data_IF_607483055157
#
_entry.id   IF_607483055157
#
_cell.length_a   1.000
_cell.length_b   1.000
_cell.length_c   1.000
_cell.angle_alpha   90.00
_cell.angle_beta   90.00
_cell.angle_gamma   90.00
#
_symmetry.space_group_name_H-M   'P 1'
#
loop_
_entity.id
_entity.type
_entity.pdbx_description
1 polymer ?
#
# COMPACT_ATOMS: atom_id res chain seq x y z
N UNK A 1 -27.82 -26.08 13.94
CA UNK A 1 -27.32 -24.70 13.58
C UNK A 1 -25.54 -25.02 13.09
N UNK A 2 -25.63 -25.41 12.01
CA UNK A 2 -23.97 -25.00 11.49
C UNK A 2 -23.68 -23.64 11.95
N UNK A 3 -22.47 -23.82 12.62
CA UNK A 3 -21.92 -22.62 12.89
C UNK A 3 -20.86 -22.39 11.76
N UNK A 4 -21.11 -21.23 11.19
CA UNK A 4 -20.14 -20.91 10.16
C UNK A 4 -18.95 -19.90 10.61
N UNK A 5 -18.10 -21.03 10.66
CA UNK A 5 -16.62 -21.07 10.90
C UNK A 5 -16.55 -19.72 10.20
N UNK A 6 -16.36 -18.39 11.02
CA UNK A 6 -15.89 -17.24 9.89
C UNK A 6 -14.89 -17.25 10.12
N UNK A 7 -13.89 -17.23 8.28
CA UNK A 7 -12.54 -17.94 8.31
C UNK A 7 -11.83 -17.65 8.70
N UNK A 8 -10.74 -17.84 9.63
CA UNK A 8 -9.32 -16.75 9.99
C UNK A 8 -9.06 -15.50 9.63
N UNK A 9 -8.88 -14.78 10.20
CA UNK A 9 -8.23 -13.75 9.38
C UNK A 9 -6.78 -13.13 8.77
N UNK A 10 -6.54 -13.34 8.40
CA UNK A 10 -4.71 -13.76 7.60
C UNK A 10 -3.70 -13.04 8.45
N UNK A 11 -3.92 -11.78 8.52
CA UNK A 11 -3.28 -10.57 9.06
C UNK A 11 -3.32 -11.37 10.93
N UNK A 12 -4.72 -11.88 11.51
CA UNK A 12 -4.68 -12.12 13.12
C UNK A 12 -3.89 -13.49 13.25
N UNK A 13 -3.89 -14.30 12.02
CA UNK A 13 -3.79 -15.40 12.42
C UNK A 13 -1.83 -15.40 12.37
N UNK A 14 -1.39 -14.39 11.60
CA UNK A 14 0.34 -14.34 10.89
C UNK A 14 0.64 -13.39 12.40
N UNK A 15 0.15 -12.69 12.95
CA UNK A 15 0.37 -11.88 14.31
C UNK A 15 -0.13 -13.26 15.74
N UNK A 16 -0.31 -14.16 15.10
CA UNK A 16 -0.67 -15.05 16.61
C UNK A 16 -2.07 -14.21 17.51
N UNK A 17 -3.00 -13.07 16.92
CA UNK A 17 -3.97 -12.57 18.09
C UNK A 17 -5.15 -13.48 17.98
N UNK A 18 -6.29 -13.49 18.97
CA UNK A 18 -7.08 -13.33 18.88
C UNK A 18 -8.72 -12.51 19.71
N UNK A 19 -9.62 -12.52 19.83
CA UNK A 19 -10.38 -12.34 21.08
C UNK A 19 -9.82 -12.22 22.54
N UNK A 20 -9.64 -10.96 23.34
CA UNK A 20 -9.13 -10.86 24.10
C UNK A 20 -7.37 -10.33 24.27
N UNK A 21 -6.90 -10.33 22.97
CA UNK A 21 -5.81 -9.50 22.71
C UNK A 21 -5.55 -8.01 22.66
N UNK A 22 -4.55 -7.43 23.27
CA UNK A 22 -4.94 -5.84 22.75
C UNK A 22 -4.89 -5.60 21.32
N UNK A 23 -3.86 -6.23 20.93
CA UNK A 23 -3.78 -5.94 19.25
C UNK A 23 -4.60 -6.36 18.99
N UNK A 24 -5.61 -7.44 18.66
CA UNK A 24 -6.75 -7.63 18.43
C UNK A 24 -7.47 -6.72 18.23
N UNK A 25 -8.41 -6.32 19.62
CA UNK A 25 -8.97 -5.35 19.94
C UNK A 25 -8.33 -3.68 19.03
N UNK A 26 -6.99 -3.58 19.72
CA UNK A 26 -7.06 -2.47 18.84
C UNK A 26 -7.04 -2.09 17.05
N UNK A 27 -6.91 -3.39 16.29
CA UNK A 27 -6.91 -3.48 14.87
C UNK A 27 -8.26 -3.74 14.97
N UNK A 28 -9.32 -4.36 15.87
CA UNK A 28 -10.64 -4.88 15.10
C UNK A 28 -11.31 -3.39 15.65
N UNK A 29 -11.16 -2.35 16.09
CA UNK A 29 -11.87 -1.23 16.01
C UNK A 29 -11.89 -0.44 14.97
N UNK A 30 -11.04 -0.91 13.94
CA UNK A 30 -11.07 -0.93 12.80
C UNK A 30 -11.86 -1.71 11.60
N UNK A 31 -13.22 -2.30 12.11
CA UNK A 31 -13.58 -3.60 11.64
C UNK A 31 -14.13 -3.52 10.28
N UNK A 32 -14.09 -2.29 9.84
CA UNK A 32 -14.81 -1.88 8.33
C UNK A 32 -13.27 -2.69 7.48
N UNK A 33 -11.90 -1.99 7.73
CA UNK A 33 -10.40 -3.05 7.42
C UNK A 33 -10.49 -4.05 7.36
N UNK A 34 -10.77 -4.60 8.82
CA UNK A 34 -10.35 -5.96 8.86
C UNK A 34 -11.35 -6.89 8.06
N UNK A 35 -12.91 -6.17 7.73
CA UNK A 35 -13.55 -7.35 6.85
C UNK A 35 -12.93 -7.46 5.22
N UNK A 36 -12.80 -6.14 4.87
CA UNK A 36 -12.48 -5.69 3.33
C UNK A 36 -11.27 -6.27 3.14
N UNK A 37 -10.28 -6.22 4.14
CA UNK A 37 -8.96 -6.59 3.59
C UNK A 37 -8.81 -8.41 3.40
N UNK A 38 -9.86 -8.75 4.27
CA UNK A 38 -9.98 -10.43 4.49
C UNK A 38 -11.01 -10.87 3.26
N UNK A 39 -12.04 -10.02 2.99
CA UNK A 39 -12.74 -10.11 1.28
C UNK A 39 -12.25 -9.94 0.32
N UNK A 40 -10.57 -9.21 0.30
CA UNK A 40 -10.28 -8.90 -0.62
C UNK A 40 -9.41 -10.36 -1.00
N UNK A 41 -8.61 -10.77 0.33
CA UNK A 41 -7.99 -12.19 0.32
C UNK A 41 -8.93 -13.03 0.02
N UNK A 42 -9.94 -13.31 0.53
CA UNK A 42 -11.12 -14.47 -0.33
C UNK A 42 -11.31 -14.43 -2.03
N UNK A 43 -11.54 -13.27 -2.03
CA UNK A 43 -11.51 -12.40 -3.65
C UNK A 43 -10.22 -13.09 -4.57
N UNK A 44 -9.09 -12.37 -3.67
CA UNK A 44 -7.98 -12.87 -4.80
C UNK A 44 -7.18 -14.11 -4.90
N UNK A 45 -7.66 -15.17 -4.11
CA UNK A 45 -7.44 -16.54 -4.19
C UNK A 45 -8.40 -17.33 -4.27
N UNK A 46 -9.27 -17.42 -3.41
CA UNK A 46 -10.45 -18.21 -3.38
C UNK A 46 -12.05 -18.36 -4.21
N UNK A 47 -12.18 -17.38 -4.95
CA UNK A 47 -13.17 -16.82 -5.75
C UNK A 47 -13.74 -18.27 -6.50
N UNK A 48 -15.23 -18.21 -6.61
CA UNK A 48 -16.16 -19.23 -6.88
C UNK A 48 -15.31 -18.59 -9.13
N UNK A 49 -15.15 -20.08 -9.40
CA UNK A 49 -14.71 -19.49 -11.01
C UNK A 49 -13.23 -19.26 -11.20
N UNK A 50 -12.57 -19.32 -10.28
CA UNK A 50 -11.15 -19.16 -10.29
C UNK A 50 -10.74 -20.82 -10.65
N UNK A 51 -9.81 -20.84 -12.13
CA UNK A 51 -9.05 -21.96 -12.44
C UNK A 51 -7.91 -22.26 -11.30
N UNK A 52 -7.49 -23.66 -11.22
CA UNK A 52 -6.33 -23.83 -10.98
C UNK A 52 -5.24 -23.31 -11.11
N UNK A 53 -4.67 -23.10 -12.17
CA UNK A 53 -3.85 -21.97 -13.01
C UNK A 53 -3.61 -20.86 -12.41
N UNK A 54 -5.21 -19.90 -12.29
CA UNK A 54 -5.25 -18.89 -12.13
C UNK A 54 -4.85 -18.66 -10.69
N UNK A 55 -5.04 -19.56 -9.53
CA UNK A 55 -5.03 -19.54 -8.51
C UNK A 55 -3.48 -19.91 -7.92
N UNK A 56 -2.44 -20.86 -8.94
CA UNK A 56 -1.45 -21.17 -8.64
C UNK A 56 -0.44 -19.85 -9.53
N UNK A 57 -0.69 -19.07 -9.78
CA UNK A 57 -0.31 -17.93 -10.42
C UNK A 57 0.10 -16.11 -9.49
N UNK A 58 -1.38 -16.60 -8.63
CA UNK A 58 -1.85 -15.33 -7.83
C UNK A 58 -1.02 -16.38 -6.44
N UNK A 59 -1.00 -17.10 -5.69
CA UNK A 59 -0.09 -17.69 -4.79
C UNK A 59 1.37 -17.34 -4.62
N UNK A 60 2.03 -18.02 -6.43
CA UNK A 60 3.22 -17.48 -6.63
C UNK A 60 3.48 -16.18 -6.62
N UNK A 61 2.98 -15.14 -6.99
CA UNK A 61 3.09 -13.87 -6.91
C UNK A 61 2.92 -12.98 -5.26
N UNK A 62 2.13 -14.02 -4.83
CA UNK A 62 2.47 -13.43 -3.24
C UNK A 62 3.42 -14.20 -2.52
N UNK A 63 3.68 -15.07 -2.63
CA UNK A 63 5.16 -15.86 -2.00
C UNK A 63 6.18 -15.35 -2.73
N UNK A 64 6.39 -14.98 -3.45
CA UNK A 64 7.48 -14.13 -4.46
C UNK A 64 7.60 -12.79 -2.95
N UNK A 65 6.51 -12.11 -3.37
CA UNK A 65 6.35 -10.88 -2.99
C UNK A 65 6.68 -10.60 -1.15
N UNK A 66 6.54 -11.84 -0.59
CA UNK A 66 6.43 -11.77 1.08
C UNK A 66 7.49 -12.06 1.06
N UNK A 67 8.04 -13.07 0.55
CA UNK A 67 9.66 -13.42 0.73
C UNK A 67 10.45 -12.24 0.11
N UNK A 68 10.18 -11.44 -0.56
CA UNK A 68 10.82 -10.36 -0.50
C UNK A 68 10.88 -9.12 0.39
N UNK A 69 9.93 -9.15 1.08
CA UNK A 69 9.34 -8.11 1.65
C UNK A 69 8.90 -7.78 3.11
N UNK A 70 8.30 -9.26 3.35
CA UNK A 70 7.58 -9.41 4.35
C UNK A 70 8.19 -10.27 5.24
N UNK A 71 6.91 -11.27 6.22
CA UNK A 71 7.63 -11.98 7.78
C UNK A 71 7.47 -13.17 6.87
N UNK A 72 8.60 -13.83 7.43
CA UNK A 72 8.34 -15.36 6.33
C UNK A 72 7.84 -16.24 6.86
N UNK A 73 6.88 -15.68 8.05
CA UNK A 73 5.24 -16.35 8.46
C UNK A 73 4.08 -16.73 7.39
N UNK A 74 4.35 -15.38 6.77
CA UNK A 74 3.28 -14.73 5.52
C UNK A 74 4.12 -15.66 4.50
N UNK A 75 5.14 -15.55 4.13
CA UNK A 75 5.49 -16.08 2.86
C UNK A 75 5.56 -17.85 2.57
N UNK A 76 6.14 -18.29 4.11
CA UNK A 76 5.17 -19.97 4.60
C UNK A 76 3.46 -20.00 4.22
N UNK A 77 3.50 -19.62 4.53
CA UNK A 77 2.08 -19.09 4.38
C UNK A 77 1.48 -19.61 3.13
N UNK A 78 1.83 -18.46 2.36
CA UNK A 78 1.51 -18.65 0.79
C UNK A 78 2.26 -19.67 -0.24
N UNK A 79 3.28 -19.98 0.55
CA UNK A 79 4.25 -21.27 -0.38
C UNK A 79 3.47 -22.60 -0.07
N UNK A 80 3.31 -22.72 1.16
CA UNK A 80 2.06 -23.55 1.43
C UNK A 80 0.70 -23.84 0.81
N UNK A 81 0.19 -23.09 0.39
CA UNK A 81 -0.81 -22.72 -0.47
C UNK A 81 -0.51 -23.17 -1.30
N UNK A 82 0.55 -22.17 -2.31
CA UNK A 82 0.15 -22.72 -3.81
C UNK A 82 1.01 -24.45 -4.23
N UNK A 83 1.67 -24.77 -2.88
CA UNK A 83 2.09 -26.36 -2.76
C UNK A 83 0.99 -27.46 -3.05
N UNK A 84 -0.03 -26.87 -2.14
CA UNK A 84 -1.52 -27.55 -1.68
C UNK A 84 -2.61 -27.68 -3.10
N UNK A 85 -2.29 -26.79 -4.42
CA UNK A 85 -2.69 -26.50 -5.47
C UNK A 85 -1.98 -27.29 -6.34
N UNK A 86 -0.65 -28.07 -5.88
CA UNK A 86 -0.17 -29.22 -6.82
C UNK A 86 0.40 -28.24 -8.23
N UNK A 87 1.39 -27.31 -7.79
CA UNK A 87 2.18 -26.40 -8.79
C UNK A 87 2.78 -27.29 -10.14
N UNK A 88 2.99 -26.62 -11.01
CA UNK A 88 3.72 -26.91 -12.54
C UNK A 88 5.23 -27.29 -11.97
N UNK A 89 6.22 -27.51 -12.99
CA UNK A 89 7.18 -27.46 -12.58
C UNK A 89 7.74 -25.98 -12.71
N UNK A 90 7.63 -25.59 -13.79
CA UNK A 90 7.59 -24.30 -13.80
C UNK A 90 7.17 -23.15 -12.68
N UNK A 91 6.10 -23.41 -12.07
CA UNK A 91 6.18 -22.54 -10.65
C UNK A 91 6.69 -22.82 -9.86
N UNK A 92 7.76 -24.05 -9.50
CA UNK A 92 8.35 -25.00 -8.59
C UNK A 92 9.87 -24.10 -8.98
N UNK A 93 9.88 -24.24 -10.34
CA UNK A 93 11.46 -23.04 -10.98
C UNK A 93 11.81 -21.65 -10.39
N UNK A 94 10.49 -20.87 -10.67
CA UNK A 94 10.51 -19.89 -10.22
C UNK A 94 10.60 -19.37 -8.83
N UNK A 95 9.63 -20.06 -8.09
CA UNK A 95 9.31 -19.95 -6.77
C UNK A 95 11.09 -20.03 -5.94
N UNK A 96 11.68 -21.12 -6.30
CA UNK A 96 13.38 -21.44 -6.35
C UNK A 96 14.40 -20.57 -6.77
N UNK A 97 13.90 -19.48 -7.60
CA UNK A 97 14.47 -18.31 -7.87
C UNK A 97 15.41 -19.29 -9.45
N UNK A 98 15.04 -20.39 -9.91
CA UNK A 98 15.28 -20.29 -10.98
C UNK A 98 14.09 -20.08 -12.60
N UNK A 99 15.19 -20.07 -13.49
CA UNK A 99 14.15 -19.62 -14.88
C UNK A 99 13.37 -20.77 -15.10
N UNK A 100 12.00 -20.95 -15.14
CA UNK A 100 11.15 -21.61 -16.05
C UNK A 100 10.90 -21.85 -17.15
N UNK A 101 10.83 -22.93 -17.86
CA UNK A 101 10.39 -23.23 -19.09
C UNK A 101 9.20 -22.29 -19.93
N UNK A 102 8.34 -21.43 -19.26
CA UNK A 102 6.98 -20.68 -19.48
C UNK A 102 8.11 -19.60 -19.25
N UNK A 103 7.97 -18.73 -20.34
CA UNK A 103 8.10 -17.24 -20.81
C UNK A 103 7.33 -16.21 -19.99
N UNK A 104 6.22 -16.60 -19.67
CA UNK A 104 5.15 -16.11 -19.53
C UNK A 104 5.51 -16.28 -17.60
N UNK A 105 5.89 -16.72 -16.92
CA UNK A 105 5.72 -17.08 -15.77
C UNK A 105 7.21 -16.50 -15.20
N UNK A 106 8.29 -16.12 -15.96
CA UNK A 106 9.33 -15.56 -15.97
C UNK A 106 9.22 -14.35 -15.97
N UNK A 107 8.28 -13.87 -17.19
CA UNK A 107 8.02 -12.19 -16.88
C UNK A 107 6.85 -11.81 -15.70
N UNK A 108 6.14 -13.03 -14.93
CA UNK A 108 5.21 -12.29 -14.45
C UNK A 108 6.72 -12.13 -12.82
N UNK A 109 7.26 -13.76 -12.82
CA UNK A 109 8.57 -13.25 -11.68
C UNK A 109 9.23 -12.04 -11.77
N UNK A 110 9.72 -11.66 -12.99
CA UNK A 110 10.44 -10.78 -13.08
C UNK A 110 9.53 -9.31 -12.33
N UNK A 111 8.43 -9.02 -12.99
CA UNK A 111 7.87 -8.51 -12.80
C UNK A 111 7.22 -8.11 -11.24
N UNK A 112 6.59 -9.27 -10.74
CA UNK A 112 6.94 -9.06 -9.06
C UNK A 112 7.82 -8.55 -8.40
N UNK A 113 9.12 -9.33 -8.30
CA UNK A 113 10.24 -8.86 -7.81
C UNK A 113 10.64 -7.66 -7.80
N UNK A 114 10.51 -6.81 -9.52
CA UNK A 114 10.56 -5.53 -9.62
C UNK A 114 9.86 -4.62 -8.45
N UNK A 115 8.27 -5.29 -8.30
CA UNK A 115 7.58 -4.57 -7.44
C UNK A 115 7.39 -4.69 -6.28
N UNK A 116 8.24 -5.73 -5.91
CA UNK A 116 8.15 -6.02 -4.05
C UNK A 116 9.17 -4.67 -3.38
N UNK A 117 10.52 -4.82 -4.46
CA UNK A 117 11.94 -3.90 -3.51
C UNK A 117 11.55 -2.33 -4.40
N UNK A 118 10.98 -2.06 -5.74
CA UNK A 118 11.71 -0.92 -6.17
C UNK A 118 10.63 -0.40 -7.24
N UNK A 119 9.18 -0.53 -6.46
CA UNK A 119 8.29 -0.52 -7.16
C UNK A 119 7.90 1.32 -8.66
N UNK A 120 9.44 2.18 -8.62
CA UNK A 120 9.14 2.86 -9.58
C UNK A 120 10.41 2.12 -10.47
N UNK A 121 10.81 1.00 -10.36
CA UNK A 121 11.68 0.64 -11.39
C UNK A 121 10.70 0.02 -12.31
N UNK A 122 9.70 -0.63 -12.07
CA UNK A 122 8.93 -1.10 -12.97
C UNK A 122 8.56 -0.14 -14.21
N UNK A 123 8.01 -0.20 -15.45
CA UNK A 123 8.33 0.89 -16.29
C UNK A 123 7.41 0.16 -17.26
N UNK A 124 6.60 0.85 -18.44
CA UNK A 124 5.86 0.17 -19.07
C UNK A 124 6.09 -0.32 -19.82
N UNK A 125 8.22 -1.42 -20.40
CA UNK A 125 8.37 -1.94 -21.13
C UNK A 125 7.70 -3.12 -20.31
N UNK A 126 8.31 -3.54 -18.76
CA UNK A 126 7.77 -4.79 -17.99
C UNK A 126 6.32 -4.91 -17.91
N UNK A 127 5.26 -4.21 -18.21
CA UNK A 127 3.90 -4.64 -18.14
C UNK A 127 3.62 -4.24 -19.44
N UNK A 128 4.19 -3.79 -20.41
CA UNK A 128 3.82 -4.39 -21.72
C UNK A 128 4.90 -6.12 -22.31
N UNK A 129 6.03 -6.35 -21.41
CA UNK A 129 6.30 -7.58 -21.41
C UNK A 129 5.27 -8.70 -21.63
N UNK A 130 4.46 -8.66 -20.14
CA UNK A 130 3.76 -9.57 -19.66
C UNK A 130 2.55 -9.62 -20.72
N UNK A 131 2.45 -8.53 -21.50
CA UNK A 131 1.05 -8.89 -22.60
C UNK A 131 2.10 -9.60 -23.81
N UNK A 132 3.31 -9.48 -24.13
CA UNK A 132 3.72 -9.77 -25.26
C UNK A 132 4.35 -11.50 -24.52
N UNK A 133 4.55 -11.53 -23.54
CA UNK A 133 4.25 -12.99 -22.97
C UNK A 133 3.21 -13.85 -22.97
N UNK A 134 1.98 -13.32 -23.11
CA UNK A 134 0.30 -13.76 -23.05
C UNK A 134 0.02 -13.88 -22.18
N UNK A 135 -0.31 -12.51 -21.18
CA UNK A 135 -0.74 -12.36 -20.26
C UNK A 135 -2.17 -11.23 -20.95
N UNK A 136 -3.27 -11.81 -20.55
CA UNK A 136 -4.40 -11.01 -20.89
C UNK A 136 -4.44 -9.39 -20.09
N UNK A 137 -5.16 -8.45 -20.59
CA UNK A 137 -5.09 -6.63 -19.72
C UNK A 137 -6.22 -7.35 -18.23
N UNK A 138 -7.09 -7.88 -18.30
CA UNK A 138 -7.94 -8.33 -17.16
C UNK A 138 -6.62 -9.10 -15.85
N UNK A 139 -6.09 -10.08 -16.86
CA UNK A 139 -4.86 -10.67 -15.74
C UNK A 139 -4.04 -9.63 -15.19
N UNK A 140 -3.21 -9.18 -15.78
CA UNK A 140 -2.42 -8.37 -15.36
C UNK A 140 -3.32 -7.22 -14.51
N UNK A 141 -3.98 -6.74 -14.77
CA UNK A 141 -4.69 -6.05 -14.03
C UNK A 141 -4.92 -6.48 -12.12
N UNK A 142 -5.47 -7.92 -12.62
CA UNK A 142 -5.93 -8.49 -11.28
C UNK A 142 -4.28 -9.00 -10.46
N UNK A 143 -3.22 -9.12 -11.22
CA UNK A 143 -2.38 -10.22 -10.18
C UNK A 143 -1.67 -8.20 -10.12
N UNK A 144 -1.45 -7.63 -10.64
CA UNK A 144 -1.31 -6.29 -10.23
C UNK A 144 -2.00 -5.70 -8.56
N UNK A 145 -3.00 -6.12 -8.91
CA UNK A 145 -3.68 -5.75 -7.33
C UNK A 145 -3.69 -6.52 -6.48
N UNK A 146 -2.82 -7.75 -7.00
CA UNK A 146 -3.02 -8.95 -5.43
C UNK A 146 -1.15 -8.64 -5.12
N UNK A 147 -0.63 -8.63 -5.97
CA UNK A 147 0.81 -7.53 -5.74
C UNK A 147 1.01 -6.50 -4.82
N UNK A 148 0.03 -5.38 -4.75
CA UNK A 148 -0.15 -4.23 -3.95
C UNK A 148 -1.02 -4.98 -3.24
N UNK A 149 -1.80 -5.62 -2.73
CA UNK A 149 -2.32 -6.39 -1.68
C UNK A 149 -1.80 -6.75 -0.93
N UNK A 150 -0.83 -7.80 -1.43
CA UNK A 150 0.30 -8.36 -0.32
C UNK A 150 1.10 -7.83 -0.02
N UNK A 151 1.88 -6.23 -0.20
CA UNK A 151 2.62 -5.31 0.04
C UNK A 151 1.96 -4.80 1.23
N UNK A 152 0.73 -4.44 0.89
CA UNK A 152 -0.08 -4.08 1.64
C UNK A 152 -0.12 -4.52 2.90
N UNK A 153 -0.36 -5.90 3.04
CA UNK A 153 -0.71 -6.93 3.70
C UNK A 153 0.62 -7.07 5.41
N UNK A 154 1.72 -7.37 3.95
CA UNK A 154 3.15 -7.39 4.94
C UNK A 154 3.38 -5.85 5.91
N UNK A 155 3.33 -4.99 4.99
CA UNK A 155 3.41 -3.32 6.51
C UNK A 155 2.48 -3.32 7.21
N UNK A 156 0.94 -4.11 6.77
CA UNK A 156 0.40 -3.91 8.16
C UNK A 156 0.51 -5.02 9.05
N UNK A 157 1.23 -6.18 8.70
CA UNK A 157 1.77 -7.10 9.77
C UNK A 157 2.93 -7.11 10.74
N UNK A 158 4.49 -6.02 9.71
CA UNK A 158 5.35 -5.17 10.23
C UNK A 158 4.95 -4.54 11.24
N UNK A 159 4.42 -3.59 10.49
CA UNK A 159 3.51 -2.15 11.70
C UNK A 159 2.86 -2.76 12.77
N UNK A 160 2.36 -3.58 13.11
CA UNK A 160 1.31 -3.93 14.25
C UNK A 160 1.80 -4.64 15.05
N UNK A 161 3.07 -5.86 14.42
CA UNK A 161 3.71 -6.62 15.53
C UNK A 161 4.99 -5.47 15.93
N UNK A 162 5.40 -4.74 15.37
CA UNK A 162 6.08 -3.48 16.11
C UNK A 162 5.33 -2.77 16.78
N UNK A 163 4.01 -2.63 16.77
CA UNK A 163 3.20 -1.66 18.02
C UNK A 163 2.85 -2.72 18.95
N UNK A 164 2.74 -4.26 19.16
CA UNK A 164 2.83 -5.12 19.90
C UNK A 164 4.24 -5.40 20.91
N UNK A 165 5.48 -5.60 19.85
CA UNK A 165 6.51 -5.04 20.45
C UNK A 165 6.46 -3.98 21.47
N UNK A 166 6.02 -2.82 21.18
CA UNK A 166 6.42 -1.49 21.66
C UNK A 166 5.28 -1.71 23.29
N UNK A 167 4.18 -2.15 22.88
CA UNK A 167 3.30 -1.89 24.31
C UNK A 167 3.74 -2.89 24.93
N UNK A 168 4.23 -3.93 25.10
CA UNK A 168 4.65 -4.64 26.11
C UNK A 168 5.99 -4.35 26.93
N UNK A 169 6.83 -3.12 26.05
CA UNK A 169 8.11 -2.87 26.55
C UNK A 169 7.92 -1.31 27.64
N UNK A 170 6.47 -1.16 28.25
CA UNK A 170 6.14 -0.57 28.69
C UNK A 170 7.12 -0.22 30.16
N UNK A 171 8.15 0.19 30.46
CA UNK A 171 9.28 0.75 31.69
C UNK A 171 10.51 1.05 31.18
N UNK A 172 10.75 2.30 30.66
CA UNK A 172 11.93 2.84 30.61
C UNK A 172 11.34 4.30 29.65
N UNK A 173 12.47 5.53 30.51
CA UNK A 173 12.52 6.75 30.16
C UNK A 173 12.82 6.94 28.54
N UNK A 174 11.78 7.59 27.95
CA UNK A 174 12.24 7.94 26.54
C UNK A 174 13.60 8.50 26.53
N UNK A 175 14.35 7.60 25.26
CA UNK A 175 15.40 8.52 25.11
C UNK A 175 14.89 9.93 24.28
N UNK A 176 15.56 10.74 25.04
CA UNK A 176 15.57 12.55 24.61
C UNK A 176 15.98 12.40 23.21
N UNK A 177 14.99 12.78 22.17
CA UNK A 177 15.21 13.73 21.19
C UNK A 177 16.26 14.50 20.93
N UNK A 178 17.60 14.33 20.74
CA UNK A 178 18.28 15.11 20.60
C UNK A 178 17.69 16.00 19.20
N UNK A 179 17.18 17.31 19.61
CA UNK A 179 16.56 18.43 18.38
C UNK A 179 17.86 18.59 17.86
N UNK A 180 18.50 18.75 16.64
CA UNK A 180 19.14 18.56 15.96
C UNK A 180 19.13 19.48 14.69
N UNK A 181 17.81 19.97 14.64
CA UNK A 181 17.06 20.10 13.01
C UNK A 181 17.05 22.02 13.22
N UNK A 182 18.22 22.29 12.72
CA UNK A 182 18.35 24.00 12.27
C UNK A 182 16.59 24.00 11.82
N UNK A 183 16.06 25.45 12.30
CA UNK A 183 14.82 26.11 12.04
C UNK A 183 14.90 26.22 10.28
N UNK A 184 14.59 25.64 9.21
CA UNK A 184 14.26 26.50 8.37
C UNK A 184 13.31 27.34 8.75
N UNK A 185 13.58 28.98 8.40
CA UNK A 185 12.84 30.13 8.31
C UNK A 185 11.60 30.01 7.62
N UNK A 186 10.98 30.56 7.81
CA UNK A 186 9.87 30.31 7.66
C UNK A 186 9.61 31.80 5.87
N UNK A 187 11.07 32.13 5.38
CA UNK A 187 11.01 33.41 4.43
C UNK A 187 11.60 32.92 3.34
N UNK A 188 11.72 31.70 2.98
CA UNK A 188 12.34 30.95 1.72
C UNK A 188 11.05 30.31 1.74
N UNK A 189 9.84 29.58 2.35
CA UNK A 189 8.83 28.57 1.58
C UNK A 189 7.93 29.32 0.61
N UNK A 190 6.97 28.45 -0.16
CA UNK A 190 6.48 28.91 -1.08
C UNK A 190 5.08 29.16 -0.15
N UNK A 191 4.40 29.83 -0.59
CA UNK A 191 3.20 30.53 0.22
C UNK A 191 1.99 29.20 0.34
N UNK A 192 1.16 28.64 1.44
CA UNK A 192 0.29 27.46 1.30
C UNK A 192 -0.86 28.05 -0.18
N UNK A 193 -0.94 26.82 -0.84
CA UNK A 193 -1.81 27.35 -1.96
C UNK A 193 -1.02 27.54 -3.27
N UNK A 194 0.41 27.80 -2.95
CA UNK A 194 1.13 27.99 -4.53
C UNK A 194 1.58 26.97 -4.92
N UNK A 195 1.62 26.86 -6.42
CA UNK A 195 2.17 25.36 -6.60
C UNK A 195 4.12 25.42 -6.84
N UNK A 196 4.52 24.43 -6.17
CA UNK A 196 6.02 24.45 -6.46
C UNK A 196 6.18 23.19 -6.68
N UNK A 197 7.85 22.68 -7.18
CA UNK A 197 8.16 22.01 -7.89
C UNK A 197 9.52 21.66 -7.03
N UNK A 198 9.86 20.54 -6.37
CA UNK A 198 10.74 20.52 -5.69
C UNK A 198 12.08 19.15 -5.70
N UNK A 199 12.87 18.73 -6.58
CA UNK A 199 13.09 16.97 -6.48
C UNK A 199 12.29 16.15 -7.78
N UNK A 200 11.52 16.95 -8.82
CA UNK A 200 10.80 16.74 -9.76
C UNK A 200 9.44 16.08 -8.82
N UNK A 201 9.10 16.41 -7.64
CA UNK A 201 7.91 15.92 -7.00
C UNK A 201 7.23 17.67 -6.93
N UNK A 202 6.01 17.53 -6.94
CA UNK A 202 5.12 18.85 -7.13
C UNK A 202 3.85 18.87 -5.81
N UNK A 203 3.09 19.89 -5.47
CA UNK A 203 1.54 20.18 -5.58
C UNK A 203 0.95 20.15 -6.30
N UNK A 204 1.09 20.29 -7.76
CA UNK A 204 -0.19 20.76 -8.59
C UNK A 204 -0.64 18.93 -9.42
N UNK A 205 -2.16 19.97 -9.66
CA UNK A 205 -2.68 19.05 -10.12
C UNK A 205 -2.54 18.62 -11.36
N UNK A 206 -2.38 17.07 -11.14
CA UNK A 206 -2.11 16.13 -11.67
C UNK A 206 -3.03 15.40 -12.20
N UNK A 207 -3.20 14.76 -14.22
CA UNK A 207 -3.72 13.50 -14.56
C UNK A 207 -2.62 12.43 -14.07
N UNK A 208 -3.22 11.44 -14.86
CA UNK A 208 -3.37 9.62 -14.77
C UNK A 208 -3.99 9.25 -16.06
N UNK A 209 -2.69 8.62 -16.63
CA UNK A 209 -3.06 8.20 -17.95
C UNK A 209 -2.86 6.28 -18.00
N UNK A 210 -3.12 5.98 -18.20
CA UNK A 210 -3.10 4.24 -18.46
C UNK A 210 -2.42 3.87 -19.65
N UNK A 211 -1.51 2.28 -19.19
CA UNK A 211 -0.68 2.44 -20.15
C UNK A 211 -1.16 0.97 -21.01
N UNK A 212 -2.64 0.44 -20.56
CA UNK A 212 -3.24 -1.16 -20.93
C UNK A 212 -4.54 0.21 -21.23
N UNK A 213 -5.28 -0.55 -22.33
CA UNK A 213 -6.85 -0.58 -22.33
C UNK A 213 -7.76 -0.32 -21.19
N UNK A 214 -8.16 0.82 -20.89
CA UNK A 214 -9.52 0.86 -19.98
C UNK A 214 -10.59 0.57 -20.39
N UNK A 215 -11.35 0.33 -19.15
CA UNK A 215 -13.20 -0.16 -19.87
C UNK A 215 -13.39 1.00 -20.31
N UNK A 216 -14.35 0.64 -21.91
CA UNK A 216 -14.83 1.52 -22.20
C UNK A 216 -16.53 1.45 -21.20
N UNK A 217 -16.98 3.29 -21.09
CA UNK A 217 -17.83 3.81 -20.55
C UNK A 217 -19.35 3.34 -20.73
N UNK A 218 -19.11 3.17 -22.24
CA UNK A 218 -20.27 3.18 -23.02
C UNK A 218 -21.01 1.08 -22.55
N UNK A 219 -20.02 0.49 -22.14
CA UNK A 219 -19.99 -1.04 -21.88
C UNK A 219 -20.01 -1.23 -20.63
N UNK A 220 -19.95 -0.36 -19.68
CA UNK A 220 -19.97 -0.38 -17.99
C UNK A 220 -21.51 -1.23 -17.44
N UNK A 221 -21.13 -2.29 -16.94
CA UNK A 221 -22.41 -2.75 -16.27
C UNK A 221 -23.15 -1.75 -15.19
N UNK A 222 -24.46 -2.18 -14.68
CA UNK A 222 -24.85 -1.18 -13.64
C UNK A 222 -24.10 -1.44 -12.16
N UNK A 223 -23.78 -2.86 -12.33
CA UNK A 223 -22.65 -3.12 -10.70
C UNK A 223 -21.76 -2.23 -10.97
N UNK A 224 -20.88 -2.81 -12.01
CA UNK A 224 -19.46 -2.12 -12.45
C UNK A 224 -19.51 -0.39 -12.26
N UNK A 225 -20.63 0.39 -12.43
CA UNK A 225 -21.24 1.66 -12.34
C UNK A 225 -21.32 2.25 -10.97
N UNK A 226 -22.17 1.67 -10.16
CA UNK A 226 -22.25 1.20 -8.66
C UNK A 226 -20.94 1.30 -7.76
N UNK A 227 -19.98 0.36 -8.27
CA UNK A 227 -18.61 0.21 -7.89
C UNK A 227 -17.44 1.33 -7.90
N UNK A 228 -17.87 1.80 -8.99
CA UNK A 228 -17.01 3.33 -9.31
C UNK A 228 -17.24 4.39 -8.35
N UNK A 229 -18.83 4.63 -8.61
CA UNK A 229 -19.30 5.43 -7.90
C UNK A 229 -19.33 5.77 -6.19
N UNK A 230 -18.87 4.14 -5.71
CA UNK A 230 -18.52 4.39 -4.36
C UNK A 230 -17.20 4.40 -3.87
N UNK A 231 -16.30 4.24 -5.36
CA UNK A 231 -15.14 3.93 -5.00
C UNK A 231 -14.65 5.42 -4.93
N UNK A 232 -15.02 6.13 -6.23
CA UNK A 232 -14.42 8.08 -5.76
C UNK A 232 -15.35 8.60 -6.60
N UNK A 233 -15.79 9.68 -6.38
CA UNK A 233 -16.19 11.02 -6.92
C UNK A 233 -16.20 11.30 -8.57
N UNK A 234 -14.99 11.11 -8.94
CA UNK A 234 -14.71 11.07 -10.67
C UNK A 234 -14.03 9.69 -11.20
N UNK A 235 -14.75 8.54 -10.32
CA UNK A 235 -13.82 7.38 -11.02
C UNK A 235 -14.21 7.02 -12.56
N UNK A 236 -15.52 7.86 -13.23
CA UNK A 236 -15.78 7.48 -14.54
C UNK A 236 -14.71 8.45 -15.02
N UNK A 237 -14.19 9.14 -14.62
CA UNK A 237 -13.63 10.30 -15.76
C UNK A 237 -12.03 9.75 -15.13
N UNK A 238 -11.66 8.98 -14.43
CA UNK A 238 -10.64 8.34 -14.16
C UNK A 238 -10.22 7.26 -14.93
N UNK A 239 -8.86 7.16 -15.39
CA UNK A 239 -8.12 6.11 -16.23
C UNK A 239 -7.88 5.13 -15.45
N UNK A 240 -7.96 5.56 -14.13
CA UNK A 240 -6.82 4.67 -12.96
C UNK A 240 -8.41 3.80 -12.89
N UNK A 241 -9.42 4.35 -12.41
CA UNK A 241 -10.45 3.21 -11.84
C UNK A 241 -11.15 2.83 -13.22
N UNK A 242 -11.45 3.71 -14.33
CA UNK A 242 -11.47 2.76 -15.65
C UNK A 242 -10.97 1.53 -15.98
N UNK A 243 -9.49 1.70 -16.04
CA UNK A 243 -8.68 0.11 -16.03
C UNK A 243 -8.86 -0.69 -14.92
N UNK A 244 -8.97 -0.09 -13.45
CA UNK A 244 -9.24 -1.69 -12.44
C UNK A 244 -10.74 -1.98 -12.11
N UNK A 245 -11.95 -1.48 -12.92
CA UNK A 245 -12.67 -1.40 -12.89
C UNK A 245 -12.88 -3.33 -13.71
N UNK A 246 -12.35 -3.37 -14.33
CA UNK A 246 -12.16 -4.84 -15.51
C UNK A 246 -12.35 -6.02 -14.36
N UNK A 247 -11.62 -5.98 -12.80
CA UNK A 247 -11.88 -6.37 -12.00
C UNK A 247 -12.33 -5.79 -10.94
N UNK A 248 -13.67 -6.08 -10.76
CA UNK A 248 -14.64 -5.02 -10.23
C UNK A 248 -14.79 -4.96 -8.84
N UNK A 249 -14.74 -6.61 -8.20
CA UNK A 249 -14.92 -7.20 -7.08
C UNK A 249 -13.50 -6.78 -6.16
N UNK A 250 -12.54 -7.04 -6.64
CA UNK A 250 -11.31 -6.12 -6.34
C UNK A 250 -10.92 -4.79 -5.87
N UNK A 251 -11.42 -4.10 -6.83
CA UNK A 251 -11.28 -2.78 -7.00
C UNK A 251 -12.76 -2.49 -5.83
N UNK A 252 -13.65 -3.17 -5.42
CA UNK A 252 -14.27 -2.44 -4.55
C UNK A 252 -14.16 -2.79 -3.43
N UNK A 253 -13.24 -4.20 -2.75
CA UNK A 253 -12.84 -4.40 -1.69
C UNK A 253 -11.81 -3.39 -0.76
N UNK A 254 -10.70 -3.40 -2.06
CA UNK A 254 -9.62 -2.23 -2.19
C UNK A 254 -10.07 -0.96 -1.83
N UNK A 255 -11.29 -0.41 -2.76
CA UNK A 255 -11.73 0.90 -2.66
C UNK A 255 -12.30 0.67 -1.03
N UNK A 256 -12.68 -0.29 -0.01
CA UNK A 256 -13.67 0.06 0.62
C UNK A 256 -12.48 0.13 2.12
N UNK A 257 -11.31 -0.82 2.06
CA UNK A 257 -10.17 -0.64 2.93
C UNK A 257 -9.58 1.18 2.68
N UNK A 258 -9.06 1.23 1.70
CA UNK A 258 -8.64 2.61 1.67
C UNK A 258 -9.66 3.51 2.20
N UNK A 259 -10.77 4.23 1.75
CA UNK A 259 -11.93 4.59 2.52
C UNK A 259 -11.91 4.39 3.87
N UNK A 260 -11.93 3.06 4.36
CA UNK A 260 -12.29 3.12 5.72
C UNK A 260 -10.69 3.47 6.44
N UNK A 261 -9.29 3.38 5.15
CA UNK A 261 -8.36 3.93 6.27
C UNK A 261 -8.01 5.80 6.40
N UNK A 262 -8.45 6.08 5.11
CA UNK A 262 -7.83 7.46 5.03
C UNK A 262 -9.52 8.39 5.99
N UNK A 263 -10.57 7.96 5.50
CA UNK A 263 -11.68 8.96 5.94
C UNK A 263 -12.51 8.92 7.22
N UNK A 264 -11.86 7.56 7.90
CA UNK A 264 -12.54 6.84 9.19
C UNK A 264 -12.50 8.50 10.22
N UNK A 265 -13.50 8.50 10.98
CA UNK A 265 -12.91 9.36 12.45
C UNK A 265 -12.80 8.53 13.80
N UNK A 266 -12.02 9.64 14.26
CA UNK A 266 -10.84 8.88 15.58
C UNK A 266 -9.69 8.75 15.10
N UNK A 267 -9.01 8.01 16.31
CA UNK A 267 -7.22 7.86 16.28
C UNK A 267 -6.29 9.23 15.46
N UNK A 268 -5.75 8.62 14.54
CA UNK A 268 -4.90 9.77 13.44
C UNK A 268 -5.89 10.44 12.67
N UNK A 269 -5.49 12.11 12.60
CA UNK A 269 -6.00 13.27 12.16
C UNK A 269 -5.75 12.90 10.67
N UNK A 270 -6.52 13.49 9.59
CA UNK A 270 -6.56 13.50 8.51
C UNK A 270 -5.26 13.85 7.58
N UNK A 271 -5.09 14.89 8.43
CA UNK A 271 -3.75 15.58 8.09
C UNK A 271 -2.46 14.72 8.26
N UNK A 272 -1.93 14.29 9.58
CA UNK A 272 -1.38 12.98 9.55
C UNK A 272 -1.14 11.90 8.72
N UNK A 273 -2.76 11.29 8.59
CA UNK A 273 -3.00 10.10 7.43
C UNK A 273 -2.24 10.54 6.22
N UNK A 274 -2.41 11.93 5.56
CA UNK A 274 -2.05 12.81 4.56
C UNK A 274 -0.63 12.70 4.42
N UNK A 275 0.01 13.06 5.66
CA UNK A 275 1.78 13.22 5.99
C UNK A 275 2.39 11.55 5.43
N UNK A 276 1.83 10.42 6.34
CA UNK A 276 2.47 9.78 6.24
C UNK A 276 2.20 8.81 4.49
N UNK A 277 0.97 9.02 4.14
CA UNK A 277 0.72 8.77 2.85
C UNK A 277 1.87 9.49 1.59
N UNK A 278 2.36 10.97 1.55
CA UNK A 278 3.04 11.36 0.78
C UNK A 278 4.75 11.16 1.03
N UNK A 279 4.83 10.65 2.39
CA UNK A 279 6.22 10.23 2.81
C UNK A 279 6.34 8.77 1.61
N UNK A 280 5.26 7.74 2.36
CA UNK A 280 5.74 6.64 1.04
C UNK A 280 5.39 7.14 0.17
N UNK A 281 4.95 7.70 -0.45
CA UNK A 281 4.19 8.06 -1.96
C UNK A 281 6.04 8.81 -2.47
N UNK A 282 6.53 9.92 -1.80
CA UNK A 282 8.03 10.33 -1.94
C UNK A 282 9.51 9.13 -1.92
N UNK A 283 9.14 8.87 -1.19
CA UNK A 283 10.22 7.39 -1.21
C UNK A 283 9.81 6.56 -2.11
N UNK A 284 9.05 5.85 -2.66
CA UNK A 284 8.38 5.02 -3.47
C UNK A 284 8.89 6.03 -5.05
N UNK A 285 8.93 7.15 -5.58
CA UNK A 285 9.27 8.12 -6.48
C UNK A 285 8.04 8.25 -6.77
N UNK A 286 6.22 7.77 -6.34
CA UNK A 286 5.19 8.22 -6.82
C UNK A 286 4.31 9.83 -6.68
N UNK A 287 5.00 10.42 -8.18
CA UNK A 287 4.69 11.70 -8.33
C UNK A 287 3.09 12.17 -8.07
N UNK A 288 2.03 11.54 -8.52
CA UNK A 288 1.17 11.46 -8.40
C UNK A 288 0.19 11.16 -7.35
N UNK A 289 0.99 10.35 -6.64
CA UNK A 289 0.45 10.04 -4.95
C UNK A 289 0.79 11.29 -4.13
N UNK A 290 2.28 11.63 -4.27
CA UNK A 290 3.18 12.56 -3.41
C UNK A 290 2.09 13.79 -3.96
N UNK A 291 1.95 14.26 -4.62
CA UNK A 291 1.25 15.64 -5.32
C UNK A 291 -0.33 15.39 -4.45
N UNK A 292 -1.28 14.36 -4.83
CA UNK A 292 -2.41 14.30 -4.42
C UNK A 292 -2.52 14.67 -2.68
N UNK A 293 -1.71 13.87 -2.38
CA UNK A 293 -1.83 13.78 -0.92
C UNK A 293 -1.20 15.06 0.01
N UNK A 294 0.24 15.70 -0.69
CA UNK A 294 0.76 16.89 -0.25
C UNK A 294 -0.64 17.87 -0.48
N UNK A 295 -1.62 18.17 -1.32
CA UNK A 295 -2.44 18.73 -1.82
C UNK A 295 -3.55 18.76 -0.43
N UNK A 296 -4.23 17.92 -0.26
CA UNK A 296 -4.88 17.41 0.94
C UNK A 296 -4.50 17.87 2.52
N UNK A 297 -2.85 17.82 2.39
CA UNK A 297 -2.52 17.90 3.54
C UNK A 297 -2.68 19.48 3.85
N UNK A 298 -2.10 20.21 2.55
CA UNK A 298 -2.36 21.61 2.51
C UNK A 298 -3.50 22.26 3.01
N UNK A 299 -4.64 21.90 2.07
CA UNK A 299 -6.31 21.74 2.39
C UNK A 299 -6.63 21.80 3.70
N UNK A 300 -5.89 20.56 4.81
CA UNK A 300 -6.54 20.23 6.25
C UNK A 300 -5.92 21.77 7.02
N UNK A 301 -4.45 21.61 6.42
CA UNK A 301 -3.62 22.16 7.96
C UNK A 301 -3.53 23.71 7.29
N UNK A 302 -3.69 24.28 5.91
CA UNK A 302 -3.53 25.48 5.70
C UNK A 302 -1.80 26.33 5.67
N UNK A 303 -1.16 24.91 5.79
CA UNK A 303 0.45 24.57 6.05
C UNK A 303 0.79 23.79 5.12
N UNK A 304 2.23 23.92 4.48
CA UNK A 304 2.91 23.25 3.19
C UNK A 304 4.26 22.96 3.69
N UNK A 305 5.01 23.46 4.99
CA UNK A 305 6.26 23.76 5.19
C UNK A 305 6.98 21.90 5.61
N UNK A 306 6.10 21.33 5.81
CA UNK A 306 6.57 20.10 6.01
C UNK A 306 6.76 19.04 4.43
N UNK A 307 5.56 19.25 3.75
CA UNK A 307 5.54 18.87 2.51
C UNK A 307 6.56 19.21 2.33
N UNK A 308 7.36 20.84 1.88
CA UNK A 308 8.34 21.21 1.31
C UNK A 308 9.89 20.67 1.84
N UNK A 309 9.49 20.37 3.31
CA UNK A 309 10.95 19.28 3.97
C UNK A 309 11.09 18.34 3.17
N UNK A 310 9.60 18.03 3.24
CA UNK A 310 9.74 15.96 2.67
C UNK A 310 10.22 15.69 1.18
N UNK A 311 10.14 16.92 0.27
CA UNK A 311 9.86 16.88 -0.80
C UNK A 311 11.87 16.65 -1.10
N UNK A 312 12.25 18.17 -0.60
CA UNK A 312 13.54 17.95 -0.25
C UNK A 312 14.44 17.13 0.26
N UNK A 313 14.48 16.65 1.14
CA UNK A 313 15.00 16.28 2.64
C UNK A 313 14.62 15.31 3.42
N UNK A 314 13.29 13.94 2.63
CA UNK A 314 12.77 13.21 3.24
C UNK A 314 12.85 12.67 5.14
N UNK A 315 14.52 12.17 4.80
CA UNK A 315 15.41 11.63 5.99
C UNK A 315 14.85 12.30 7.06
N UNK A 316 15.14 13.94 6.93
CA UNK A 316 14.99 14.92 8.41
C UNK A 316 13.44 15.71 8.20
N UNK A 317 12.75 15.41 7.29
CA UNK A 317 11.70 15.92 7.40
C UNK A 317 10.75 15.87 8.67
N UNK A 318 10.20 17.11 8.61
CA UNK A 318 8.96 17.11 10.40
C UNK A 318 9.48 17.94 11.16
N UNK A 319 8.45 19.25 11.26
CA UNK A 319 8.25 20.62 11.64
C UNK A 319 8.29 20.56 13.24
N UNK A 320 8.37 19.21 13.77
CA UNK A 320 7.81 19.17 15.07
C UNK A 320 8.34 17.44 15.19
N UNK A 321 8.71 17.18 16.53
CA UNK A 321 9.12 16.18 16.64
C UNK A 321 8.15 14.79 16.13
N UNK A 322 6.53 15.13 16.53
CA UNK A 322 5.52 14.30 16.27
C UNK A 322 5.15 13.99 14.71
N UNK A 323 5.50 15.65 13.86
CA UNK A 323 5.62 14.95 12.47
C UNK A 323 7.17 14.54 11.46
N UNK A 324 7.96 14.53 12.11
CA UNK A 324 9.34 13.61 12.32
C UNK A 324 8.91 12.14 12.64
N UNK A 325 8.61 12.14 13.45
CA UNK A 325 7.82 10.25 13.67
C UNK A 325 7.48 9.74 12.87
N UNK A 326 6.63 10.83 12.63
CA UNK A 326 5.43 9.69 11.49
C UNK A 326 6.13 9.72 10.12
N UNK A 327 6.74 10.68 9.69
CA UNK A 327 7.61 10.87 8.79
C UNK A 327 8.89 9.68 8.76
N UNK A 328 9.67 9.66 9.48
CA UNK A 328 10.65 8.57 9.54
C UNK A 328 10.22 7.29 9.84
N UNK A 329 9.19 7.26 10.28
CA UNK A 329 8.26 5.44 10.30
C UNK A 329 7.79 4.98 9.33
N UNK A 330 6.82 5.95 8.40
CA UNK A 330 6.32 5.98 7.38
C UNK A 330 7.67 5.35 6.16
N UNK A 331 8.91 6.01 6.36
CA UNK A 331 10.06 5.93 5.35
C UNK A 331 10.50 4.14 5.59
N UNK A 332 11.01 4.41 7.14
CA UNK A 332 11.21 3.32 7.54
C UNK A 332 10.62 1.85 6.70
N UNK A 333 9.09 1.76 7.44
CA UNK A 333 8.37 1.00 7.01
C UNK A 333 8.00 -0.06 5.64
N UNK A 334 8.57 1.71 5.09
CA UNK A 334 8.52 1.36 3.39
C UNK A 334 9.91 0.96 2.82
N UNK A 335 10.99 1.59 3.01
CA UNK A 335 12.12 0.92 2.62
C UNK A 335 12.77 0.24 3.12
N UNK A 336 12.77 -0.43 4.69
CA UNK A 336 13.73 -0.87 5.31
C UNK A 336 12.88 -2.17 6.28
N UNK A 337 11.71 -2.75 5.41
CA UNK A 337 10.50 -3.52 6.57
C UNK A 337 11.25 -4.62 7.14
N UNK A 338 12.32 -5.39 6.16
CA UNK A 338 12.72 -6.56 7.64
C UNK A 338 13.60 -6.13 8.53
N UNK A 339 13.76 -5.10 8.94
CA UNK A 339 14.68 -4.34 10.25
C UNK A 339 13.21 -3.50 11.15
N UNK A 340 12.45 -3.37 9.85
CA UNK A 340 11.40 -2.33 11.04
C UNK A 340 10.84 -3.19 12.22
N UNK A 341 10.99 -2.19 13.58
CA UNK A 341 10.75 -2.76 14.50
C UNK A 341 10.85 -1.92 15.83
N UNK A 342 10.20 -1.96 17.24
CA UNK A 342 10.00 -1.12 18.34
C UNK A 342 11.00 -0.02 18.33
N UNK A 343 11.94 0.45 17.51
CA UNK A 343 12.57 1.33 17.13
C UNK A 343 12.16 2.37 16.57
N UNK A 344 11.39 2.36 15.56
CA UNK A 344 10.73 3.53 14.86
C UNK A 344 9.30 3.59 15.54
N UNK A 345 8.89 2.79 16.15
CA UNK A 345 7.72 2.57 17.20
C UNK A 345 8.11 3.98 18.32
N UNK A 346 8.71 3.56 18.94
CA UNK A 346 8.95 4.64 20.28
C UNK A 346 9.25 6.54 19.99
N UNK A 347 9.71 6.86 18.97
CA UNK A 347 9.69 7.96 18.63
C UNK A 347 8.10 8.82 18.80
N UNK A 348 6.84 7.58 18.37
CA UNK A 348 5.64 8.17 18.31
C UNK A 348 5.28 7.73 19.31
N UNK A 349 5.34 7.09 19.86
CA UNK A 349 5.32 7.46 21.67
C UNK A 349 5.41 8.23 22.44
N UNK A 350 6.39 8.22 22.30
CA UNK A 350 7.44 9.86 23.00
C UNK A 350 6.91 11.19 22.68
N UNK A 351 6.34 11.13 21.72
CA UNK A 351 5.62 12.13 20.91
C UNK A 351 3.98 12.42 21.30
N UNK A 352 3.25 11.49 21.88
CA UNK A 352 2.75 11.59 22.66
C UNK A 352 1.37 10.88 21.42
N UNK A 353 1.68 10.36 20.69
CA UNK A 353 1.10 9.37 19.24
C UNK A 353 0.92 8.29 20.45
N UNK A 354 -0.46 7.94 20.18
CA UNK A 354 -1.39 7.00 20.75
C UNK A 354 -1.53 5.75 20.14
N UNK A 355 -1.45 4.26 20.50
CA UNK A 355 -1.53 3.63 19.81
C UNK A 355 -2.55 3.34 18.83
N UNK A 356 -3.81 3.79 19.26
CA UNK A 356 -5.23 3.58 17.92
C UNK A 356 -4.56 4.89 16.62
N UNK A 357 -3.87 6.06 16.90
CA UNK A 357 -3.24 6.63 16.00
C UNK A 357 -2.00 5.98 15.04
N UNK A 358 -1.20 5.61 15.66
CA UNK A 358 -0.05 4.30 15.42
C UNK A 358 -0.48 3.47 14.17
N UNK A 359 -1.35 3.09 14.86
CA UNK A 359 -2.44 1.84 14.23
C UNK A 359 -3.09 2.14 13.18
N UNK A 360 -3.66 3.85 12.77
CA UNK A 360 -4.14 4.47 11.08
C UNK A 360 -3.02 5.03 10.72
N UNK A 361 -2.00 5.43 11.45
CA UNK A 361 -0.49 6.08 10.67
C UNK A 361 0.11 5.00 9.68
N UNK A 362 0.05 3.30 10.42
CA UNK A 362 0.65 2.15 9.64
C UNK A 362 0.18 1.79 8.78
N UNK A 363 -1.27 1.84 8.89
CA UNK A 363 -2.85 1.32 7.72
C UNK A 363 -2.84 2.38 6.64
N UNK A 364 -2.22 3.95 6.93
CA UNK A 364 -2.49 4.90 5.58
C UNK A 364 -1.20 4.34 4.96
N UNK A 365 0.48 4.59 5.67
CA UNK A 365 1.46 4.04 5.24
C UNK A 365 1.92 2.60 4.32
N UNK A 366 0.34 1.64 4.95
CA UNK A 366 0.32 0.06 4.34
C UNK A 366 0.07 0.31 2.51
N UNK A 367 -0.95 1.41 3.06
CA UNK A 367 -2.24 1.07 1.94
C UNK A 367 -1.87 2.10 0.51
N UNK A 368 -0.50 3.13 0.95
CA UNK A 368 0.14 4.10 -0.01
C UNK A 368 1.14 2.90 -0.53
N UNK A 369 1.77 1.85 -0.27
CA UNK A 369 2.62 1.07 -0.28
C UNK A 369 1.76 0.25 -1.63
N UNK A 370 0.45 -0.04 -1.45
CA UNK A 370 -0.30 -0.81 -2.56
C UNK A 370 -0.73 0.24 -3.83
N UNK A 371 -1.54 1.73 -3.42
CA UNK A 371 -1.85 2.29 -4.40
C UNK A 371 -0.43 2.53 -5.41
N UNK A 372 0.77 3.24 -4.43
CA UNK A 372 2.03 3.56 -5.60
C UNK A 372 2.47 2.65 -6.23
N UNK A 373 2.63 1.18 -6.08
CA UNK A 373 2.54 -0.07 -7.49
C UNK A 373 1.78 -0.23 -7.74
N UNK A 374 0.57 0.39 -7.70
CA UNK A 374 -0.57 0.29 -9.48
C UNK A 374 -0.27 1.38 -9.85
N UNK A 375 -0.19 2.50 -9.70
CA UNK A 375 -0.06 4.29 -9.80
C UNK A 375 1.15 3.79 -10.82
N UNK A 376 2.33 3.32 -9.99
CA UNK A 376 3.51 3.38 -11.20
C UNK A 376 3.97 2.60 -12.27
N UNK A 377 2.93 1.74 -12.10
CA UNK A 377 3.17 0.38 -13.31
C UNK A 377 1.92 0.32 -14.07
N UNK A 378 1.01 0.50 -13.50
CA UNK A 378 -0.30 0.72 -14.52
C UNK A 378 -0.24 1.86 -15.40
N UNK A 379 0.48 3.18 -15.04
CA UNK A 379 -0.14 4.63 -16.02
C UNK A 379 0.98 5.35 -15.36
N UNK A 380 1.01 6.42 -15.90
CA UNK A 380 2.05 7.59 -15.70
C UNK A 380 1.29 8.82 -15.27
N UNK A 381 1.59 9.45 -14.36
CA UNK A 381 0.86 11.13 -14.07
C UNK A 381 1.23 11.82 -15.52
N UNK A 382 0.58 12.55 -15.68
CA UNK A 382 0.09 13.27 -16.54
C UNK A 382 0.13 14.75 -15.72
N UNK A 383 1.25 15.72 -16.33
CA UNK A 383 1.27 17.22 -15.80
C UNK A 383 0.37 18.16 -17.11
N UNK A 384 0.07 19.09 -15.97
CA UNK A 384 -0.50 20.30 -17.08
C UNK A 384 0.25 20.90 -18.10
N UNK A 385 -0.30 21.23 -18.91
CA UNK A 385 0.43 21.78 -19.92
C UNK A 385 0.81 23.42 -19.73
N UNK A 386 2.07 23.63 -19.15
CA UNK A 386 1.89 25.34 -18.64
C UNK A 386 2.03 26.01 -19.79
#
# INVERSE_FOLDING_TARGET
MQTTQIPADVIDQILGIGPGDALHTLRHARNKVVQATQAFHELAFHAPGLSAIQRQDRFLVAALLADATGPEALATLYREQLTALQPSSDHVDVLAGRQSSSAALNALADYTRSLAIHPSTANREALLGLVAAGWSVPEIITLAQVIGYVSYQTRSIIGLKALQEAADITTGPGAESKDTGDFIHPAHLPPPGQIFEIEGFTNATLDWESWLPTQEASALTEDQKRILDTSHPKARESDYYMLLIQAPELLEQRSLVFNALMYAPGGASRAERELASTAVSRVNGCVYCASVHAQRFEQLTKRNDVIVQLFEAPLTAGTSARERAIVQMSIALTQTPATFGNEQIQPLLSSGVTPEQIRDIIGSAAIFAWANRLMLNLGKEVRPSI
#
